data_IF_590524615595
#
_entry.id   IF_590524615595
#
_cell.length_a   1.000
_cell.length_b   1.000
_cell.length_c   1.000
_cell.angle_alpha   90.00
_cell.angle_beta   90.00
_cell.angle_gamma   90.00
#
_symmetry.space_group_name_H-M   'P 1'
#
loop_
_entity.id
_entity.type
_entity.pdbx_description
1 polymer ?
#
# COMPACT_ATOMS: atom_id res chain seq x y z
N UNK A 1 -10.23 -19.29 5.47
CA UNK A 1 -8.98 -18.50 5.78
C UNK A 1 -9.61 -17.28 4.87
N UNK A 2 -9.34 -15.89 4.86
CA UNK A 2 -9.96 -14.38 4.82
C UNK A 2 -8.94 -13.43 3.73
N UNK A 3 -8.73 -14.13 2.80
CA UNK A 3 -7.68 -13.36 1.85
C UNK A 3 -6.97 -12.14 2.03
N UNK A 4 -6.00 -11.76 1.10
CA UNK A 4 -5.83 -9.94 1.58
C UNK A 4 -7.22 -9.21 0.96
N UNK A 5 -7.04 -7.84 2.17
CA UNK A 5 -8.45 -7.06 1.78
C UNK A 5 -7.64 -6.00 1.22
N UNK A 6 -6.59 -5.80 0.60
CA UNK A 6 -6.03 -4.77 0.07
C UNK A 6 -4.75 -3.99 0.40
N UNK A 7 -4.18 -3.21 -0.50
CA UNK A 7 -3.02 -2.40 -0.22
C UNK A 7 -2.94 -1.27 -0.12
N UNK A 8 -1.89 -0.46 0.16
CA UNK A 8 -1.88 1.09 0.33
C UNK A 8 -0.25 1.64 0.36
N UNK A 9 -0.45 2.93 -0.65
CA UNK A 9 0.72 3.59 -1.16
C UNK A 9 1.06 4.78 -0.10
N UNK A 10 2.33 4.82 0.88
CA UNK A 10 2.60 5.56 1.63
C UNK A 10 2.74 7.24 0.71
N UNK A 11 2.47 8.50 1.04
CA UNK A 11 2.80 9.45 -0.07
C UNK A 11 2.59 10.36 1.14
N UNK A 12 4.10 11.23 0.54
CA UNK A 12 4.70 12.37 1.46
C UNK A 12 3.36 13.93 1.07
N UNK A 13 2.80 13.78 0.53
CA UNK A 13 1.84 15.02 0.30
C UNK A 13 0.70 14.11 -0.51
N UNK A 14 -0.42 14.06 0.59
CA UNK A 14 -1.93 13.14 0.17
C UNK A 14 -2.82 14.43 -0.80
N UNK A 15 -2.52 15.66 -0.68
CA UNK A 15 -3.32 16.91 -1.42
C UNK A 15 -2.99 16.89 -2.76
N UNK A 16 -2.33 16.15 -3.54
CA UNK A 16 -2.12 16.42 -4.88
C UNK A 16 -3.07 15.15 -4.98
N UNK A 17 -3.09 13.89 -4.15
CA UNK A 17 -4.18 12.68 -4.52
C UNK A 17 -5.48 13.27 -4.42
N UNK A 18 -5.72 14.24 -3.21
CA UNK A 18 -7.26 14.61 -3.19
C UNK A 18 -7.28 15.50 -4.19
N UNK A 19 -6.95 16.27 -4.79
CA UNK A 19 -6.78 17.34 -5.45
C UNK A 19 -7.46 16.28 -7.06
N UNK A 20 -6.17 15.32 -7.52
CA UNK A 20 -7.24 14.50 -8.59
C UNK A 20 -8.02 13.55 -7.98
N UNK A 21 -8.14 13.26 -6.86
CA UNK A 21 -9.27 12.54 -6.81
C UNK A 21 -10.84 13.18 -6.65
N UNK A 22 -10.83 14.50 -6.00
CA UNK A 22 -11.78 15.82 -6.71
C UNK A 22 -13.00 15.25 -5.10
N UNK A 23 -11.93 15.06 -4.01
CA UNK A 23 -12.18 14.64 -2.68
C UNK A 23 -11.28 14.75 -1.75
N UNK A 24 -11.59 15.18 -0.70
CA UNK A 24 -10.81 14.93 0.48
C UNK A 24 -10.41 13.73 1.31
N UNK A 25 -9.24 13.66 1.97
CA UNK A 25 -8.61 12.23 2.58
C UNK A 25 -9.62 12.62 3.97
N UNK A 26 -9.76 11.31 4.47
CA UNK A 26 -10.35 11.31 6.06
C UNK A 26 -9.12 11.09 6.86
N UNK A 27 -9.38 11.83 8.27
CA UNK A 27 -8.36 11.14 9.39
C UNK A 27 -8.53 10.05 9.84
N UNK A 28 -7.18 9.34 10.18
CA UNK A 28 -6.96 8.00 10.60
C UNK A 28 -6.21 7.98 11.98
N UNK A 29 -6.49 7.19 12.95
CA UNK A 29 -5.07 7.63 13.59
C UNK A 29 -5.89 5.83 14.77
N UNK A 30 -4.51 5.48 15.93
CA UNK A 30 -4.79 4.46 16.57
C UNK A 30 -3.67 4.75 17.87
N UNK A 31 -4.59 4.76 18.86
CA UNK A 31 -4.00 4.46 20.41
C UNK A 31 -3.11 3.38 20.51
N UNK A 32 -1.90 3.22 20.68
CA UNK A 32 -1.08 2.19 21.44
C UNK A 32 -1.06 2.15 22.58
N UNK A 33 -0.86 0.51 23.26
CA UNK A 33 -1.16 0.00 24.95
C UNK A 33 -0.65 1.48 25.32
N UNK A 34 1.08 2.10 24.90
CA UNK A 34 1.82 2.73 25.88
C UNK A 34 1.09 4.46 25.88
N UNK A 35 0.00 4.29 25.37
CA UNK A 35 -0.71 5.56 25.32
C UNK A 35 0.08 6.47 24.09
N UNK A 36 0.61 6.26 23.48
CA UNK A 36 1.23 7.51 22.00
C UNK A 36 0.37 6.92 21.10
N UNK A 37 -0.38 8.28 20.40
CA UNK A 37 -1.18 8.20 18.93
C UNK A 37 -0.23 8.21 18.20
N UNK A 38 -0.76 7.16 16.98
CA UNK A 38 -0.58 7.21 15.48
C UNK A 38 -1.68 7.58 14.94
N UNK A 39 -1.12 8.85 13.80
CA UNK A 39 -1.87 9.59 13.03
C UNK A 39 -2.00 9.26 12.18
N UNK A 40 -2.84 9.34 10.91
CA UNK A 40 -2.30 9.79 9.41
C UNK A 40 -3.78 10.55 8.75
N UNK A 41 -3.58 10.73 7.34
CA UNK A 41 -4.73 11.09 6.45
C UNK A 41 -5.16 9.48 5.25
N UNK A 42 -6.21 9.65 5.02
CA UNK A 42 -6.30 8.75 3.84
C UNK A 42 -7.31 8.47 3.10
N UNK A 43 -6.93 8.10 1.96
CA UNK A 43 -8.39 8.28 0.70
C UNK A 43 -8.14 7.17 -0.14
N UNK A 44 -9.09 7.08 -0.74
CA UNK A 44 -9.08 5.63 -1.74
C UNK A 44 -9.89 4.27 -1.18
N UNK A 45 -9.85 4.19 0.02
CA UNK A 45 -10.21 2.70 0.79
C UNK A 45 -11.87 2.20 -0.32
N UNK A 46 -12.68 3.41 -0.21
CA UNK A 46 -13.90 2.89 -0.73
C UNK A 46 -13.69 2.42 -2.32
N UNK A 47 -12.50 3.08 -2.95
CA UNK A 47 -12.30 2.85 -4.41
C UNK A 47 -11.45 1.15 -4.26
N UNK A 48 -10.90 1.14 -3.28
CA UNK A 48 -10.33 -0.75 -3.14
C UNK A 48 -11.46 -1.20 -3.14
N UNK A 49 -12.27 -0.83 -1.83
CA UNK A 49 -13.28 -1.97 -1.89
C UNK A 49 -14.21 -2.19 -3.16
N UNK A 50 -13.97 -1.19 -4.26
CA UNK A 50 -14.92 -1.42 -5.40
C UNK A 50 -13.96 -2.24 -5.96
N UNK A 51 -12.63 -2.21 -6.34
CA UNK A 51 -11.84 -2.66 -7.01
C UNK A 51 -10.21 -3.32 -6.55
N UNK A 52 -10.32 -4.16 -6.39
CA UNK A 52 -9.37 -4.15 -5.18
C UNK A 52 -8.20 -4.72 -5.34
N UNK A 53 -7.92 -4.18 -6.90
CA UNK A 53 -6.48 -4.26 -7.45
C UNK A 53 -5.83 -2.65 -6.98
N UNK A 54 -6.89 -1.91 -6.79
CA UNK A 54 -6.37 -0.62 -6.76
C UNK A 54 -6.00 -0.60 -5.35
N UNK A 55 -4.84 0.63 -4.76
CA UNK A 55 -4.47 0.89 -3.95
C UNK A 55 -5.19 1.95 -3.27
N UNK A 56 -5.24 1.96 -2.04
CA UNK A 56 -5.86 3.44 -1.41
C UNK A 56 -4.59 4.09 -0.55
N UNK A 57 -4.04 5.50 -0.90
CA UNK A 57 -3.23 6.16 0.13
C UNK A 57 -3.74 6.72 1.18
N UNK A 58 -2.01 6.91 2.25
CA UNK A 58 -2.11 7.31 3.26
C UNK A 58 -0.87 8.32 3.33
N UNK A 59 -0.83 9.58 3.93
CA UNK A 59 -0.30 10.25 4.53
C UNK A 59 0.63 10.30 6.29
N UNK A 60 1.34 9.77 6.78
CA UNK A 60 1.36 9.71 8.19
C UNK A 60 1.86 11.19 8.57
N UNK A 61 1.08 11.41 9.59
CA UNK A 61 1.38 12.77 10.23
C UNK A 61 2.13 12.09 12.02
N UNK A 62 2.55 11.29 12.34
CA UNK A 62 2.95 10.60 13.15
C UNK A 62 4.70 11.05 12.61
N UNK A 63 5.44 11.48 13.86
CA UNK A 63 6.78 11.42 13.63
C UNK A 63 7.55 10.50 13.23
N UNK A 64 8.52 10.55 12.54
CA UNK A 64 9.30 8.79 11.80
C UNK A 64 9.51 8.16 12.96
N UNK A 65 10.02 8.81 13.66
CA UNK A 65 10.74 8.18 15.18
C UNK A 65 9.50 6.87 15.41
N UNK A 66 7.95 7.47 15.84
CA UNK A 66 7.16 7.26 15.91
C UNK A 66 6.58 5.72 14.74
N UNK A 67 6.81 6.31 13.85
CA UNK A 67 6.01 5.53 12.30
C UNK A 67 6.30 3.76 12.82
N UNK A 68 5.19 3.25 12.41
CA UNK A 68 5.71 1.46 12.41
C UNK A 68 6.44 0.68 12.29
N UNK A 69 7.08 1.41 11.46
CA UNK A 69 8.58 0.84 10.93
C UNK A 69 9.81 1.46 11.55
N UNK A 70 10.06 2.47 12.28
CA UNK A 70 10.65 2.47 13.24
C UNK A 70 11.23 1.42 14.10
N UNK A 71 12.72 1.39 13.85
CA UNK A 71 13.36 0.20 14.32
C UNK A 71 13.53 -1.05 13.71
N UNK A 72 12.92 -0.90 12.08
CA UNK A 72 13.44 -2.09 11.26
C UNK A 72 14.94 -2.39 10.84
N UNK A 73 15.44 -2.98 11.14
CA UNK A 73 17.02 -3.10 10.54
C UNK A 73 17.39 -4.31 9.21
N UNK A 74 16.21 -3.91 8.40
CA UNK A 74 16.12 -4.72 6.96
C UNK A 74 16.35 -5.97 7.06
N UNK A 75 16.28 -6.74 8.11
CA UNK A 75 16.32 -8.38 7.79
C UNK A 75 15.42 -9.24 7.10
N UNK A 76 14.09 -8.12 6.78
CA UNK A 76 13.49 -8.58 6.46
C UNK A 76 12.77 -7.42 5.51
N UNK A 77 12.42 -7.72 4.02
CA UNK A 77 11.93 -6.44 2.97
C UNK A 77 10.85 -6.85 1.64
N UNK A 78 9.57 -6.58 1.96
CA UNK A 78 9.01 -7.09 0.36
C UNK A 78 9.52 -6.82 -0.77
N UNK A 79 9.56 -7.97 -1.26
CA UNK A 79 10.43 -7.76 -2.54
C UNK A 79 9.32 -7.82 -3.51
N UNK A 80 8.53 -8.38 -3.73
CA UNK A 80 7.34 -8.46 -4.59
C UNK A 80 6.09 -8.40 -4.40
N UNK A 81 5.73 -7.74 -5.08
CA UNK A 81 3.72 -7.90 -5.14
C UNK A 81 3.28 -8.62 -6.56
N UNK A 82 2.30 -9.75 -5.85
CA UNK A 82 1.77 -10.20 -7.32
C UNK A 82 0.08 -9.66 -7.23
N UNK A 83 -0.22 -9.24 -8.35
CA UNK A 83 -1.11 -8.25 -8.16
C UNK A 83 -1.97 -9.24 -9.70
N UNK A 84 -3.29 -9.67 -9.51
CA UNK A 84 -4.14 -9.97 -10.24
C UNK A 84 -5.17 -8.58 -10.69
N UNK A 85 -4.82 -8.14 -12.07
CA UNK A 85 -5.78 -6.98 -12.24
C UNK A 85 -4.74 -6.71 -13.44
N UNK A 86 -5.44 -4.95 -13.89
CA UNK A 86 -4.81 -4.68 -15.37
C UNK A 86 -3.46 -3.67 -14.65
N UNK A 87 -2.52 -3.51 -15.36
CA UNK A 87 -1.28 -2.66 -14.82
C UNK A 87 -1.86 -1.37 -15.19
N UNK A 88 -2.47 -1.28 -16.54
CA UNK A 88 -2.88 0.03 -16.83
C UNK A 88 -3.81 0.86 -15.74
N UNK A 89 -4.60 0.08 -15.61
CA UNK A 89 -5.70 0.65 -14.68
C UNK A 89 -5.23 1.18 -13.15
N UNK A 90 -4.45 0.75 -12.87
CA UNK A 90 -3.67 0.85 -11.69
C UNK A 90 -2.93 1.76 -11.76
N UNK A 91 -1.90 1.57 -13.07
CA UNK A 91 -1.04 3.05 -13.55
C UNK A 91 -2.13 4.76 -13.29
N UNK A 92 -3.20 4.46 -14.21
CA UNK A 92 -3.50 5.28 -14.43
C UNK A 92 -4.26 6.09 -12.83
N UNK A 93 -4.88 5.23 -11.97
CA UNK A 93 -4.64 5.20 -10.42
C UNK A 93 -4.19 6.22 -9.66
N UNK A 94 -2.80 5.60 -9.94
CA UNK A 94 -1.76 6.22 -9.48
C UNK A 94 -1.22 7.28 -9.79
N UNK A 95 -1.57 7.74 -11.23
CA UNK A 95 -1.12 8.86 -11.96
C UNK A 95 0.29 8.92 -12.41
N UNK A 96 1.27 8.01 -12.54
CA UNK A 96 2.03 7.46 -12.44
C UNK A 96 2.49 5.80 -13.09
N UNK A 97 3.62 5.75 -13.46
CA UNK A 97 3.87 4.37 -13.80
C UNK A 97 3.76 3.56 -12.61
N UNK A 98 3.38 2.33 -12.48
CA UNK A 98 2.80 1.31 -11.12
C UNK A 98 4.94 1.23 -10.62
N UNK A 99 5.94 1.72 -10.91
CA UNK A 99 7.21 1.02 -11.29
C UNK A 99 7.96 2.67 -10.34
N UNK A 100 7.20 3.33 -10.37
CA UNK A 100 7.38 4.99 -9.50
C UNK A 100 7.50 5.14 -8.23
N UNK A 101 5.61 4.68 -7.51
CA UNK A 101 5.29 4.77 -6.32
C UNK A 101 6.23 3.60 -5.67
N UNK A 102 6.25 2.59 -6.49
CA UNK A 102 6.95 1.07 -5.93
C UNK A 102 8.42 0.52 -6.21
N UNK A 103 9.28 2.39 -6.49
CA UNK A 103 10.95 1.90 -6.65
C UNK A 103 11.49 0.77 -5.91
N UNK A 104 11.00 0.70 -4.89
CA UNK A 104 11.86 -0.55 -4.49
C UNK A 104 11.02 -1.76 -4.04
N UNK A 105 10.28 -1.98 -4.61
CA UNK A 105 8.95 -3.28 -4.85
C UNK A 105 8.77 -3.45 -6.36
N UNK A 106 9.04 -4.65 -6.54
CA UNK A 106 8.53 -5.24 -7.57
C UNK A 106 7.27 -5.66 -7.82
N UNK A 107 6.70 -5.42 -8.82
CA UNK A 107 5.28 -5.83 -9.06
C UNK A 107 4.92 -7.00 -10.22
N UNK A 108 4.26 -7.53 -10.16
CA UNK A 108 3.87 -8.83 -10.82
C UNK A 108 2.68 -9.31 -11.30
N UNK A 109 2.52 -9.01 -12.41
CA UNK A 109 0.63 -8.83 -13.22
C UNK A 109 0.61 -10.20 -12.99
N UNK A 110 -0.17 -10.78 -12.79
CA UNK A 110 -0.72 -12.46 -12.67
C UNK A 110 -2.32 -12.35 -12.83
N UNK A 111 -2.50 -13.54 -13.62
CA UNK A 111 -4.57 -13.89 -13.47
C UNK A 111 -5.22 -12.83 -14.19
N UNK A 112 -5.07 -12.67 -15.14
CA UNK A 112 -5.31 -11.19 -16.07
C UNK A 112 -6.77 -11.52 -16.46
N UNK A 113 -7.32 -12.44 -16.26
CA UNK A 113 -9.13 -12.97 -16.00
C UNK A 113 -9.21 -13.56 -14.27
N UNK A 114 -8.57 -13.75 -13.35
CA UNK A 114 -8.92 -13.54 -12.51
C UNK A 114 -9.86 -12.88 -11.72
N UNK A 115 -9.98 -12.87 -10.55
CA UNK A 115 -10.66 -11.89 -9.36
C UNK A 115 -9.05 -10.39 -9.12
N UNK A 116 -9.60 -9.60 -9.20
CA UNK A 116 -8.35 -8.18 -8.81
C UNK A 116 -8.18 -8.51 -8.13
N UNK A 117 -7.06 -8.12 -7.10
CA UNK A 117 -6.07 -8.03 -6.03
C UNK A 117 -4.87 -8.37 -5.42
N UNK A 118 -4.52 -7.73 -4.52
CA UNK A 118 -3.17 -9.12 -4.53
C UNK A 118 -3.14 -10.36 -3.81
N UNK A 119 -3.02 -11.06 -4.74
CA UNK A 119 -2.72 -12.89 -4.57
C UNK A 119 -1.72 -13.45 -4.01
N UNK A 120 -0.33 -12.79 -3.80
CA UNK A 120 0.86 -13.14 -2.74
C UNK A 120 2.02 -11.70 -2.96
N UNK A 121 2.19 -12.06 -1.87
CA UNK A 121 3.68 -11.57 -1.67
C UNK A 121 4.75 -12.30 -1.72
N UNK A 122 6.00 -11.71 -2.00
CA UNK A 122 7.41 -12.05 -1.86
C UNK A 122 8.24 -11.55 -0.50
N UNK A 123 8.70 -12.09 0.25
CA UNK A 123 9.07 -11.94 1.31
C UNK A 123 11.04 -12.60 0.96
N UNK A 124 11.67 -11.06 1.23
CA UNK A 124 13.24 -11.58 1.31
C UNK A 124 13.27 -11.72 3.10
N UNK A 125 14.10 -12.60 3.40
CA UNK A 125 14.49 -13.25 4.62
C UNK A 125 16.10 -13.84 4.76
N UNK A 126 16.60 -13.61 5.61
CA UNK A 126 17.98 -14.35 5.81
C UNK A 126 18.19 -15.62 5.32
N UNK A 127 16.97 -16.48 5.48
CA UNK A 127 17.05 -17.73 4.82
C UNK A 127 16.54 -18.14 3.36
N UNK A 128 16.45 -16.96 2.58
CA UNK A 128 16.29 -17.03 1.19
C UNK A 128 14.59 -16.12 1.11
N UNK A 129 13.87 -16.39 0.02
CA UNK A 129 12.25 -15.51 -0.64
C UNK A 129 11.63 -16.62 -0.39
N UNK A 130 10.65 -16.06 0.26
CA UNK A 130 9.50 -16.92 1.02
C UNK A 130 7.99 -16.03 0.19
N UNK A 131 7.42 -16.83 -0.16
CA UNK A 131 6.24 -16.66 -0.60
C UNK A 131 4.56 -16.41 0.05
N UNK A 132 3.81 -15.66 0.27
CA UNK A 132 2.63 -15.76 1.01
C UNK A 132 1.85 -15.48 0.20
#
# INVERSE_FOLDING_TARGET
>A
GGGWLGWVVAVSDITLIEQRLGRQAADGGRHRPDGQELAWKQIGVNGLIADPQLPFFVQWLTPAELHPSAGADGEYSLYCLEIAGDPQRVSEWLGEPVETPLEDVKVEWVAPHGTPGITAVQIQTPHGMVRI
#
